data_IF_745382354678
#
_entry.id   IF_745382354678
#
_cell.length_a   1.000
_cell.length_b   1.000
_cell.length_c   1.000
_cell.angle_alpha   90.00
_cell.angle_beta   90.00
_cell.angle_gamma   90.00
#
_symmetry.space_group_name_H-M   'P 1'
#
loop_
_entity.id
_entity.type
_entity.pdbx_description
1 polymer ?
#
# COMPACT_ATOMS: atom_id res chain seq x y z
N UNK A 1 5.53 5.66 -0.54
CA UNK A 1 5.54 6.43 -1.67
C UNK A 1 6.46 5.40 -2.27
N UNK A 2 7.87 4.57 -2.18
CA UNK A 2 8.38 4.20 -2.91
C UNK A 2 8.27 2.92 -3.51
N UNK A 3 7.60 2.19 -2.23
CA UNK A 3 6.55 0.43 -2.41
C UNK A 3 5.27 1.24 -3.69
N UNK A 4 4.69 2.07 -3.95
CA UNK A 4 3.89 2.09 -4.70
C UNK A 4 4.29 2.19 -6.22
N UNK A 5 5.71 3.22 -6.41
CA UNK A 5 6.12 3.33 -7.17
C UNK A 5 6.79 2.09 -7.69
N UNK A 6 7.29 1.10 -6.99
CA UNK A 6 7.80 -0.15 -7.25
C UNK A 6 6.83 -1.05 -7.94
N UNK A 7 6.30 -0.99 -7.33
CA UNK A 7 4.28 -1.82 -7.98
C UNK A 7 4.21 -1.70 -9.43
N UNK A 8 4.19 -0.09 -9.49
CA UNK A 8 3.93 0.43 -11.24
C UNK A 8 4.70 0.21 -11.57
N UNK A 9 5.83 0.19 -11.43
CA UNK A 9 7.60 -0.09 -12.41
C UNK A 9 7.77 -1.53 -12.75
N UNK A 10 6.75 -2.72 -12.48
CA UNK A 10 7.26 -3.72 -12.13
C UNK A 10 8.17 -4.62 -11.09
N UNK A 11 8.59 -3.41 -9.90
CA UNK A 11 9.69 -4.15 -9.21
C UNK A 11 8.54 -4.40 -7.48
N UNK A 12 7.34 -4.91 -7.41
CA UNK A 12 7.24 -5.26 -6.46
C UNK A 12 7.70 -5.84 -5.38
N UNK A 13 7.31 -5.44 -3.95
CA UNK A 13 8.23 -6.73 -2.73
C UNK A 13 7.23 -7.15 -2.52
N UNK A 14 8.23 -8.66 -2.90
CA UNK A 14 7.73 -10.16 -2.97
C UNK A 14 8.17 -10.68 -1.94
N UNK A 15 8.23 -12.03 -1.22
CA UNK A 15 8.37 -13.14 -0.15
C UNK A 15 9.92 -13.14 -0.54
N UNK A 16 10.35 -13.28 -1.65
CA UNK A 16 11.90 -12.91 -1.76
C UNK A 16 12.12 -11.39 -1.16
N UNK A 17 11.72 -10.87 -0.67
CA UNK A 17 12.35 -9.80 0.36
C UNK A 17 11.66 -9.96 2.04
N UNK A 18 11.96 -10.78 2.66
CA UNK A 18 10.89 -10.81 3.88
C UNK A 18 11.22 -9.79 5.08
N UNK A 19 12.33 -8.90 4.97
CA UNK A 19 12.27 -8.00 5.75
C UNK A 19 12.21 -6.85 5.47
N UNK A 20 12.05 -6.66 3.92
CA UNK A 20 10.93 -5.64 3.26
C UNK A 20 9.84 -5.75 3.65
N UNK A 21 9.19 -6.14 2.80
CA UNK A 21 7.53 -6.83 3.65
C UNK A 21 7.47 -6.70 5.14
N UNK A 22 8.16 -7.14 6.30
CA UNK A 22 7.96 -6.69 7.56
C UNK A 22 8.01 -5.33 7.65
N UNK A 23 8.92 -4.75 7.49
CA UNK A 23 9.15 -3.34 7.37
C UNK A 23 7.99 -2.64 7.09
N UNK A 24 7.57 -2.95 5.85
CA UNK A 24 6.18 -2.28 4.71
C UNK A 24 5.04 -2.62 6.18
N UNK A 25 4.79 -3.51 6.29
CA UNK A 25 3.54 -3.86 7.19
C UNK A 25 4.10 -2.97 9.36
N UNK A 26 4.87 -2.86 9.26
CA UNK A 26 5.05 -1.91 10.65
C UNK A 26 4.63 -0.59 10.21
N UNK A 27 5.33 -0.39 8.82
CA UNK A 27 4.97 1.15 8.43
C UNK A 27 3.51 1.56 8.51
N UNK A 28 2.83 0.65 7.46
CA UNK A 28 1.44 0.57 7.67
C UNK A 28 0.48 0.91 8.55
N UNK A 29 0.93 -0.05 9.20
CA UNK A 29 0.79 -0.24 10.90
C UNK A 29 0.37 1.44 11.82
N UNK A 30 1.31 1.73 11.25
CA UNK A 30 1.27 3.75 11.55
C UNK A 30 0.41 4.45 11.66
N UNK A 31 -0.18 5.49 12.81
CA UNK A 31 -1.46 5.81 11.95
C UNK A 31 -1.44 7.10 11.08
N UNK A 32 -0.68 7.86 10.90
CA UNK A 32 0.23 8.77 9.89
C UNK A 32 0.26 8.42 8.68
N UNK A 33 0.84 7.26 8.61
CA UNK A 33 1.02 6.15 6.81
C UNK A 33 -0.47 5.64 7.06
N UNK A 34 -0.75 5.60 7.38
CA UNK A 34 -2.76 4.39 7.39
C UNK A 34 -3.10 5.82 7.32
N UNK A 35 -3.44 6.94 7.51
CA UNK A 35 -4.55 8.19 7.33
C UNK A 35 -4.01 8.31 5.70
N UNK A 36 -2.76 8.31 5.39
CA UNK A 36 -1.98 8.86 3.62
C UNK A 36 -2.02 8.33 2.64
N UNK A 37 -2.10 6.72 3.20
CA UNK A 37 -1.83 5.51 2.21
C UNK A 37 -3.70 4.83 2.08
N UNK A 38 -4.00 5.24 3.28
CA UNK A 38 -5.34 4.34 2.90
C UNK A 38 -6.42 6.29 2.23
N UNK A 39 -6.53 7.13 2.61
CA UNK A 39 -6.45 7.49 1.24
C UNK A 39 -6.35 8.13 -0.14
N UNK A 40 -5.30 7.66 -0.18
CA UNK A 40 -4.77 7.06 -1.75
C UNK A 40 -5.34 5.93 -2.76
N UNK A 41 -5.30 4.71 -1.16
CA UNK A 41 -5.84 4.12 -1.95
C UNK A 41 -7.79 3.92 -2.19
N UNK A 42 -8.38 4.85 -1.74
CA UNK A 42 -9.84 5.13 -1.52
C UNK A 42 -9.75 6.23 -3.19
N UNK A 43 -8.73 6.98 -3.37
CA UNK A 43 -8.68 7.95 -4.50
C UNK A 43 -8.46 6.45 -5.83
N UNK A 44 -7.70 6.07 -5.49
CA UNK A 44 -7.34 5.18 -6.43
C UNK A 44 -8.62 4.11 -7.22
N UNK A 45 -8.94 3.55 -6.00
CA UNK A 45 -10.57 3.27 -6.63
C UNK A 45 -11.65 4.02 -7.13
N UNK A 46 -11.67 5.11 -6.87
CA UNK A 46 -12.13 6.05 -7.09
C UNK A 46 -12.13 6.34 -8.35
N UNK A 47 -11.07 6.92 -8.92
CA UNK A 47 -10.58 6.75 -10.26
C UNK A 47 -10.46 5.60 -11.10
N UNK A 48 -11.18 4.44 -10.77
CA UNK A 48 -10.74 3.25 -11.51
C UNK A 48 -9.26 2.93 -11.84
N UNK A 49 -8.39 2.99 -10.76
CA UNK A 49 -6.99 2.75 -11.19
C UNK A 49 -6.79 1.35 -10.07
N UNK A 50 -5.73 0.66 -10.77
CA UNK A 50 -5.75 -0.50 -9.82
C UNK A 50 -4.87 -0.03 -8.76
N UNK A 51 -5.19 -0.53 -8.30
CA UNK A 51 -5.11 -0.38 -6.48
C UNK A 51 -4.23 -1.54 -5.79
N UNK A 52 -2.75 -1.49 -5.40
CA UNK A 52 -1.94 -2.42 -5.03
C UNK A 52 -2.26 -3.54 -3.79
N UNK A 53 -2.09 -4.40 -3.82
CA UNK A 53 -2.63 -5.59 -3.09
C UNK A 53 -2.37 -5.30 -1.39
N UNK A 54 -0.97 -4.69 -0.76
CA UNK A 54 -1.01 -3.99 0.15
C UNK A 54 -1.71 -2.88 0.58
N UNK A 55 -1.87 -1.79 -0.39
CA UNK A 55 -3.21 -0.70 -0.01
C UNK A 55 -4.62 -1.27 0.07
N UNK A 56 -4.75 -2.59 -0.61
CA UNK A 56 -6.49 -2.65 -0.60
C UNK A 56 -7.19 -2.94 1.03
N UNK A 57 -5.80 -3.73 1.51
CA UNK A 57 -5.94 -3.73 2.71
C UNK A 57 -6.75 -2.35 3.71
N UNK A 58 -5.90 -1.38 3.20
CA UNK A 58 -6.31 -0.19 3.95
C UNK A 58 -7.73 0.33 3.59
N UNK A 59 -8.09 0.33 2.15
CA UNK A 59 -9.62 0.39 1.88
C UNK A 59 -10.85 0.03 3.22
N UNK A 60 -10.66 -1.52 2.90
CA UNK A 60 -11.48 -2.36 3.76
C UNK A 60 -11.87 -1.78 5.43
N UNK A 61 -10.32 -1.09 5.90
CA UNK A 61 -11.16 -0.98 7.46
C UNK A 61 -11.10 0.50 7.93
N UNK A 62 -11.84 1.41 6.79
CA UNK A 62 -12.06 2.86 6.83
C UNK A 62 -13.76 2.96 5.85
N UNK A 63 -14.02 1.88 6.21
CA UNK A 63 -15.84 1.61 6.28
C UNK A 63 -16.39 1.58 7.73
#
# INVERSE_FOLDING_TARGET
MAALFGERQGAPITEATPRLLAWRDRMTARPAVRKVAGAMATWLVAAGRPVPAFMAALVRRAS
#
